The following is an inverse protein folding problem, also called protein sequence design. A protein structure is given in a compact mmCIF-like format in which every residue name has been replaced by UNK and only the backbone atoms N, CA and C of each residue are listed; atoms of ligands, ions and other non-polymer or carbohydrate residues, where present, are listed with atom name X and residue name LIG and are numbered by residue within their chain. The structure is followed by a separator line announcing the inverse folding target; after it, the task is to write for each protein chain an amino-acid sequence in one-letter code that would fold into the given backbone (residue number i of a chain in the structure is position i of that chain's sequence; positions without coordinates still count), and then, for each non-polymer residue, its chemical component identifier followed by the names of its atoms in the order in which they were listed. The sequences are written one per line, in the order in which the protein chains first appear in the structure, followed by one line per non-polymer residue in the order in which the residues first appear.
data_IF_934867619196
#
_entry.id   IF_934867619196
#
_cell.length_a   1.000
_cell.length_b   1.000
_cell.length_c   1.000
_cell.angle_alpha   90.00
_cell.angle_beta   90.00
_cell.angle_gamma   90.00
#
_symmetry.space_group_name_H-M   'P 1'
#
loop_
_entity.id
_entity.type
_entity.pdbx_description
1 polymer ?
#
# COMPACT_ATOMS: atom_id res chain seq x y z
N UNK A 1 -29.48 33.20 4.31
CA UNK A 1 -29.37 31.69 4.84
C UNK A 1 -29.86 30.32 4.26
N UNK A 2 -31.18 30.54 3.30
CA UNK A 2 -31.64 29.42 2.58
C UNK A 2 -31.24 29.30 1.33
N UNK A 3 -30.64 30.23 0.68
CA UNK A 3 -30.01 30.07 -0.73
C UNK A 3 -28.46 29.57 -0.40
N UNK A 4 -27.95 29.28 0.42
CA UNK A 4 -26.53 28.67 0.62
C UNK A 4 -27.05 27.38 1.22
N UNK A 5 -27.87 26.42 1.64
CA UNK A 5 -27.89 25.39 2.22
C UNK A 5 -28.49 24.88 0.66
N UNK A 6 -29.81 25.43 -0.05
CA UNK A 6 -30.33 25.00 -1.29
C UNK A 6 -29.00 25.02 -2.35
N UNK A 7 -27.85 25.64 -2.26
CA UNK A 7 -27.01 25.68 -3.59
C UNK A 7 -25.79 24.29 -3.49
N UNK A 8 -25.99 24.04 -1.14
CA UNK A 8 -25.25 22.87 -1.24
C UNK A 8 -26.02 21.70 -1.31
N UNK A 9 -27.17 21.33 -1.41
CA UNK A 9 -27.99 20.04 -1.12
C UNK A 9 -28.25 20.00 -3.12
N UNK A 10 -27.73 21.05 -3.93
CA UNK A 10 -27.59 20.92 -5.32
C UNK A 10 -26.11 21.14 -5.94
N UNK A 11 -25.27 20.34 -4.91
CA UNK A 11 -23.95 20.40 -5.42
C UNK A 11 -23.71 19.28 -4.92
N UNK A 12 -24.02 18.56 -6.65
CA UNK A 12 -23.34 17.04 -6.48
C UNK A 12 -22.13 16.45 -6.80
N UNK A 13 -20.70 17.54 -6.88
CA UNK A 13 -19.94 17.39 -6.12
C UNK A 13 -19.28 16.10 -4.81
N UNK A 14 -20.08 16.25 -4.16
CA UNK A 14 -20.16 15.57 -2.79
C UNK A 14 -20.20 14.18 -2.93
N UNK A 15 -21.03 13.76 -4.12
CA UNK A 15 -21.33 12.59 -4.35
C UNK A 15 -20.69 12.04 -5.43
N UNK A 16 -19.97 12.41 -6.32
CA UNK A 16 -18.62 12.42 -7.08
C UNK A 16 -17.86 12.47 -6.44
N UNK A 17 -17.61 12.67 -5.35
CA UNK A 17 -16.16 12.51 -4.57
C UNK A 17 -16.27 10.89 -3.53
N UNK A 18 -17.79 11.08 -3.66
CA UNK A 18 -17.44 9.43 -2.63
C UNK A 18 -17.15 8.39 -3.63
N UNK A 19 -17.59 8.63 -4.95
CA UNK A 19 -17.78 6.77 -6.14
C UNK A 19 -15.89 7.37 -6.16
N UNK A 20 -15.73 8.32 -6.86
CA UNK A 20 -13.77 8.41 -6.78
C UNK A 20 -13.30 7.88 -5.99
N UNK A 21 -13.97 8.39 -4.26
CA UNK A 21 -13.19 8.00 -3.32
C UNK A 21 -13.39 6.16 -2.93
N UNK A 22 -14.10 5.80 -3.12
CA UNK A 22 -14.25 4.54 -3.35
C UNK A 22 -13.44 3.72 -4.07
N UNK A 23 -12.87 4.34 -5.11
CA UNK A 23 -12.54 4.13 -6.41
C UNK A 23 -10.74 4.01 -5.47
N UNK A 24 -10.28 4.95 -5.24
CA UNK A 24 -8.98 5.08 -4.68
C UNK A 24 -8.92 4.46 -3.36
N UNK A 25 -9.84 4.39 -2.70
CA UNK A 25 -9.77 3.03 -1.65
C UNK A 25 -9.08 1.46 -2.08
N UNK A 26 -10.11 1.20 -3.01
CA UNK A 26 -9.74 -0.09 -3.78
C UNK A 26 -8.46 -0.57 -4.22
N UNK A 27 -8.27 0.78 -4.85
CA UNK A 27 -6.78 1.05 -5.35
C UNK A 27 -5.79 1.07 -4.52
N UNK A 28 -5.68 1.71 -3.46
CA UNK A 28 -5.01 1.71 -2.61
C UNK A 28 -5.05 0.61 -1.37
N UNK A 29 -5.95 -0.03 -1.27
CA UNK A 29 -5.47 -1.68 -0.78
C UNK A 29 -5.08 -2.71 -1.22
N UNK A 30 -5.41 -2.67 -2.67
CA UNK A 30 -4.62 -3.14 -3.69
C UNK A 30 -2.85 -2.99 -3.87
N UNK A 31 -2.52 -1.58 -3.74
CA UNK A 31 -1.02 -1.12 -3.55
C UNK A 31 -0.71 -2.01 -2.01
N UNK A 32 -1.14 -1.25 -0.94
CA UNK A 32 -0.61 -2.07 -0.15
C UNK A 32 -0.78 -3.59 0.16
N UNK A 33 -1.04 -4.52 0.05
CA UNK A 33 -1.66 -5.91 -0.10
C UNK A 33 0.09 -6.25 -1.21
N UNK A 34 -0.13 -5.59 -2.37
CA UNK A 34 1.04 -5.66 -3.22
C UNK A 34 2.17 -5.51 -2.67
N UNK A 35 2.75 -3.98 -2.26
CA UNK A 35 3.71 -3.85 -1.48
C UNK A 35 4.44 -4.73 -0.64
N UNK A 36 3.28 -5.41 0.39
CA UNK A 36 3.22 -6.31 1.41
C UNK A 36 4.00 -7.27 1.25
N UNK A 37 3.34 -8.23 0.15
CA UNK A 37 4.00 -9.19 -0.61
C UNK A 37 5.55 -8.94 -0.76
N UNK A 38 5.27 -8.33 -1.73
CA UNK A 38 6.86 -8.14 -2.55
C UNK A 38 7.57 -7.62 -1.39
N UNK A 39 7.36 -7.03 -0.67
CA UNK A 39 8.51 -6.86 1.07
C UNK A 39 8.89 -7.72 1.49
N UNK A 40 7.89 -8.63 2.21
CA UNK A 40 7.73 -9.91 2.16
C UNK A 40 9.26 -11.01 1.36
N UNK A 41 9.10 -10.84 0.31
CA UNK A 41 9.41 -11.76 -0.70
C UNK A 41 11.03 -11.45 -1.07
N UNK A 42 11.31 -10.14 -1.07
CA UNK A 42 12.30 -9.51 -0.71
C UNK A 42 13.27 -9.38 0.55
N UNK A 43 12.39 -9.60 1.85
CA UNK A 43 13.72 -10.21 3.07
C UNK A 43 13.52 -11.21 3.20
N UNK A 44 12.82 -12.02 2.80
CA UNK A 44 13.23 -13.59 3.05
C UNK A 44 14.51 -13.72 1.98
N UNK A 45 14.45 -13.30 0.55
CA UNK A 45 15.71 -13.38 0.02
C UNK A 45 17.40 -12.82 0.22
N UNK A 46 16.92 -11.70 1.08
CA UNK A 46 17.65 -10.98 1.76
C UNK A 46 18.17 -11.64 2.63
N UNK A 47 17.48 -12.16 3.60
CA UNK A 47 17.73 -13.51 5.02
C UNK A 47 18.84 -14.49 4.46
N UNK A 48 17.62 -14.98 3.05
CA UNK A 48 18.74 -16.03 2.97
C UNK A 48 19.99 -15.90 2.27
N UNK A 49 20.20 -14.69 1.53
CA UNK A 49 21.23 -14.70 1.22
C UNK A 49 22.29 -14.02 1.99
N UNK A 50 22.23 -13.28 3.62
CA UNK A 50 22.86 -13.39 4.77
C UNK A 50 23.21 -14.69 5.50
N UNK A 51 22.61 -15.28 5.19
CA UNK A 51 22.62 -16.80 6.05
C UNK A 51 23.78 -17.72 4.80
N UNK A 52 23.44 -17.90 3.95
CA UNK A 52 24.65 -18.50 3.01
C UNK A 52 25.58 -17.51 3.16
N UNK A 53 25.97 -16.06 3.01
CA UNK A 53 27.14 -15.69 3.40
C UNK A 53 27.88 -15.81 4.68
N UNK A 54 27.20 -15.88 5.54
CA UNK A 54 27.19 -16.40 7.49
C UNK A 54 27.91 -17.98 6.96
N UNK A 55 27.47 -18.66 6.68
CA UNK A 55 27.63 -20.03 6.61
C UNK A 55 28.46 -20.40 5.46
N UNK A 56 29.09 -19.36 4.32
CA UNK A 56 29.95 -19.90 3.59
C UNK A 56 31.46 -18.97 4.81
N UNK A 57 31.40 -17.89 5.33
CA UNK A 57 32.59 -17.63 6.76
C UNK A 57 32.93 -18.21 7.28
N UNK A 58 31.64 -19.04 7.84
CA UNK A 58 31.81 -19.93 9.23
C UNK A 58 32.95 -21.45 8.70
N UNK A 59 32.57 -21.60 7.09
CA UNK A 59 33.36 -23.05 6.49
C UNK A 59 34.46 -22.55 5.80
N UNK A 60 35.12 -21.14 6.14
CA UNK A 60 36.04 -20.69 6.09
C UNK A 60 37.29 -20.50 7.16
N UNK A 61 36.45 -20.17 8.18
CA UNK A 61 37.56 -20.35 9.85
C UNK A 61 38.31 -21.78 10.31
N UNK A 62 38.96 -21.73 10.72
CA UNK A 62 40.03 -22.84 11.20
C UNK A 62 39.61 -23.35 12.16
#
# INVERSE_FOLDING_TARGET
MSKIFARFLKDESGATAIEYGLIAALISVALIAGATTLGTTLNSTFDSLSDKMNAANAKTAP
#
